data_IF_398434694810
#
_entry.id   IF_398434694810
#
_cell.length_a   1.000
_cell.length_b   1.000
_cell.length_c   1.000
_cell.angle_alpha   90.00
_cell.angle_beta   90.00
_cell.angle_gamma   90.00
#
_symmetry.space_group_name_H-M   'P 1'
#
loop_
_entity.id
_entity.type
_entity.pdbx_description
1 polymer ?
#
# COMPACT_ATOMS: atom_id res chain seq x y z
N UNK A 1 -15.89 6.68 -10.33
CA UNK A 1 -16.21 6.29 -12.06
C UNK A 1 -16.04 7.44 -12.91
N UNK A 2 -16.50 8.47 -12.59
CA UNK A 2 -16.27 9.44 -13.61
C UNK A 2 -14.32 10.05 -13.64
N UNK A 3 -13.17 9.91 -12.96
CA UNK A 3 -12.01 9.86 -12.97
C UNK A 3 -11.52 8.90 -13.65
N UNK A 4 -11.85 8.01 -13.62
CA UNK A 4 -11.16 6.53 -14.74
C UNK A 4 -11.23 6.86 -15.75
N UNK A 5 -12.11 7.71 -16.64
CA UNK A 5 -12.48 8.30 -17.82
C UNK A 5 -10.92 8.42 -18.80
N UNK A 6 -10.83 7.36 -19.89
CA UNK A 6 -9.42 8.13 -20.55
C UNK A 6 -8.01 7.07 -19.54
N UNK A 7 -8.26 6.67 -18.18
CA UNK A 7 -7.23 6.05 -17.98
C UNK A 7 -7.23 4.35 -17.76
N UNK A 8 -8.30 4.01 -18.61
CA UNK A 8 -8.54 2.28 -18.53
C UNK A 8 -7.14 1.50 -19.09
N UNK A 9 -6.72 2.48 -20.29
CA UNK A 9 -5.62 1.84 -21.33
C UNK A 9 -4.30 1.57 -20.00
N UNK A 10 -4.14 2.88 -19.08
CA UNK A 10 -2.50 2.74 -18.26
C UNK A 10 -2.89 2.17 -17.39
N UNK A 11 -4.22 1.67 -16.77
CA UNK A 11 -4.32 0.85 -15.45
C UNK A 11 -4.62 -0.76 -16.15
N UNK A 12 -5.00 -0.97 -17.74
CA UNK A 12 -4.83 -2.00 -17.95
C UNK A 12 -3.51 -2.51 -18.28
N UNK A 13 -2.60 -1.99 -18.95
CA UNK A 13 -1.21 -1.92 -18.91
C UNK A 13 -0.21 -2.18 -17.62
N UNK A 14 -0.57 -1.53 -16.29
CA UNK A 14 0.08 -1.75 -15.24
C UNK A 14 -0.86 -2.68 -14.67
N UNK A 15 -1.78 -3.60 -14.80
CA UNK A 15 -2.17 -4.87 -14.51
C UNK A 15 -1.40 -5.89 -13.93
N UNK A 16 -0.66 -6.44 -15.23
CA UNK A 16 0.25 -7.32 -15.35
C UNK A 16 1.13 -7.52 -14.16
N UNK A 17 1.86 -6.32 -14.23
CA UNK A 17 2.72 -5.37 -13.58
C UNK A 17 2.93 -5.94 -11.95
N UNK A 18 1.25 -5.19 -11.96
CA UNK A 18 0.64 -5.25 -10.38
C UNK A 18 0.88 -6.95 -9.86
N UNK A 19 0.08 -7.63 -10.69
CA UNK A 19 0.19 -9.11 -10.84
C UNK A 19 1.40 -9.38 -10.36
N UNK A 20 2.42 -9.64 -10.84
CA UNK A 20 4.09 -10.10 -11.03
C UNK A 20 4.82 -9.67 -9.90
N UNK A 21 4.20 -8.22 -9.17
CA UNK A 21 4.94 -8.02 -7.95
C UNK A 21 4.35 -8.43 -6.66
N UNK A 22 3.10 -8.44 -6.76
CA UNK A 22 2.42 -9.42 -5.89
C UNK A 22 2.40 -10.47 -5.92
N UNK A 23 2.42 -11.18 -6.77
CA UNK A 23 2.85 -12.63 -6.95
C UNK A 23 4.67 -12.96 -5.99
N UNK A 24 5.03 -11.95 -6.72
CA UNK A 24 6.64 -11.91 -6.41
C UNK A 24 6.85 -11.90 -4.26
N UNK A 25 5.92 -10.95 -4.29
CA UNK A 25 5.84 -10.44 -2.41
C UNK A 25 5.55 -11.52 -1.93
N UNK A 26 4.05 -11.62 -2.42
CA UNK A 26 3.30 -12.79 -1.63
C UNK A 26 4.20 -14.14 -1.33
N UNK A 27 4.86 -14.54 -1.84
CA UNK A 27 6.01 -15.53 -2.34
C UNK A 27 7.35 -15.92 -1.35
N UNK A 28 7.68 -14.34 -1.14
CA UNK A 28 8.74 -14.01 -0.31
C UNK A 28 8.31 -14.28 1.05
N UNK A 29 6.55 -13.76 1.15
CA UNK A 29 6.18 -13.94 2.48
C UNK A 29 5.81 -15.11 2.68
N UNK A 30 5.56 -16.04 2.08
CA UNK A 30 4.95 -17.63 2.69
C UNK A 30 6.75 -18.22 2.69
N UNK A 31 7.52 -18.14 1.89
CA UNK A 31 8.93 -18.17 2.50
C UNK A 31 9.67 -17.67 3.15
N UNK A 32 9.04 -16.65 3.87
CA UNK A 32 9.99 -16.31 5.13
C UNK A 32 9.46 -17.15 6.03
N UNK A 33 10.60 -17.61 7.27
CA UNK A 33 10.04 -18.00 8.32
C UNK A 33 9.85 -16.95 9.62
N UNK A 34 9.10 -17.53 10.14
CA UNK A 34 8.22 -16.86 11.30
C UNK A 34 8.91 -16.18 11.92
N UNK A 35 10.34 -16.57 12.85
CA UNK A 35 11.13 -16.03 13.25
C UNK A 35 11.36 -14.58 12.88
N UNK A 36 11.96 -14.62 11.01
CA UNK A 36 12.60 -13.52 10.25
C UNK A 36 11.04 -12.34 9.68
N UNK A 37 10.06 -13.26 10.04
CA UNK A 37 9.04 -11.92 9.63
C UNK A 37 8.61 -11.29 10.93
N UNK A 38 9.05 -12.18 12.16
CA UNK A 38 8.77 -10.99 13.68
C UNK A 38 10.02 -9.95 13.28
N UNK A 39 11.25 -10.15 13.32
CA UNK A 39 12.04 -9.11 13.15
C UNK A 39 11.77 -8.42 12.17
N UNK A 40 11.38 -8.50 11.29
CA UNK A 40 10.97 -7.50 10.10
C UNK A 40 9.99 -6.55 10.31
N UNK A 41 8.74 -7.07 10.50
CA UNK A 41 7.30 -6.18 11.29
C UNK A 41 7.73 -5.20 11.65
N UNK A 42 8.22 -5.36 12.41
CA UNK A 42 8.91 -3.56 13.46
C UNK A 42 9.33 -2.58 12.56
N UNK A 43 10.14 -2.85 11.79
CA UNK A 43 10.77 -2.20 11.29
C UNK A 43 10.07 -1.54 9.76
N UNK A 44 8.94 -2.71 9.29
CA UNK A 44 8.07 -2.05 8.03
C UNK A 44 7.07 -1.53 8.61
N UNK A 45 6.64 -1.78 9.62
CA UNK A 45 5.41 -0.85 10.86
C UNK A 45 6.84 0.91 10.83
N UNK A 46 7.74 0.76 11.20
CA UNK A 46 8.26 1.72 11.42
C UNK A 46 8.15 2.69 10.11
N UNK A 47 9.14 2.02 9.21
CA UNK A 47 9.25 2.36 7.95
C UNK A 47 7.83 3.08 7.24
N UNK A 48 6.65 2.65 7.01
CA UNK A 48 5.42 2.74 6.85
C UNK A 48 4.88 4.12 7.78
N UNK A 49 5.29 4.34 9.20
CA UNK A 49 4.77 4.99 9.75
C UNK A 49 5.61 6.59 9.79
N UNK A 50 6.76 6.26 9.65
CA UNK A 50 7.71 7.54 8.48
C UNK A 50 7.50 7.94 7.30
N UNK A 51 7.34 6.92 6.29
CA UNK A 51 7.09 7.45 4.93
C UNK A 51 5.59 8.23 5.32
N UNK A 52 4.78 7.71 6.05
CA UNK A 52 3.55 8.42 6.14
C UNK A 52 3.45 9.70 6.78
N UNK A 53 4.47 10.23 8.08
CA UNK A 53 4.76 10.94 8.33
C UNK A 53 5.60 12.55 7.36
N UNK A 54 6.18 11.62 6.88
CA UNK A 54 7.03 12.40 5.52
C UNK A 54 5.89 12.79 4.12
N UNK A 55 5.24 11.73 4.53
CA UNK A 55 4.33 11.99 3.10
C UNK A 55 4.14 13.32 2.07
N UNK A 56 4.10 14.48 3.15
CA UNK A 56 3.99 16.10 2.83
C UNK A 56 5.72 16.61 2.26
N UNK A 57 6.40 16.27 2.72
CA UNK A 57 7.75 16.33 2.51
C UNK A 57 7.68 15.44 1.00
N UNK A 58 7.78 14.38 0.65
CA UNK A 58 8.01 13.71 -0.53
C UNK A 58 7.32 14.30 -1.71
N UNK A 59 5.96 14.42 -1.10
CA UNK A 59 5.04 15.38 -2.13
C UNK A 59 5.58 16.68 -2.52
N UNK A 60 6.43 17.28 -1.78
CA UNK A 60 6.91 18.36 -1.99
C UNK A 60 8.23 18.39 -3.24
N UNK A 61 8.65 17.30 -2.24
CA UNK A 61 10.72 16.78 -3.20
C UNK A 61 10.12 16.24 -4.44
N UNK A 62 9.28 15.17 -5.09
CA UNK A 62 8.72 15.20 -6.03
C UNK A 62 8.37 16.49 -7.38
N UNK A 63 9.55 16.76 -8.06
CA UNK A 63 8.93 17.97 -9.12
C UNK A 63 8.74 17.94 -9.92
N UNK A 64 8.12 18.42 -10.76
CA UNK A 64 6.62 18.29 -11.82
C UNK A 64 7.64 17.39 -12.81
N UNK A 65 6.51 16.80 -13.15
CA UNK A 65 7.00 15.30 -13.94
C UNK A 65 6.95 15.57 -15.06
N UNK A 66 7.25 17.00 -16.01
CA UNK A 66 6.53 17.38 -17.22
C UNK A 66 8.48 17.24 -18.17
N UNK A 67 9.26 16.92 -17.48
CA UNK A 67 10.70 16.68 -18.17
C UNK A 67 11.19 15.58 -18.46
N UNK A 68 10.17 14.30 -18.04
CA UNK A 68 10.81 12.81 -18.59
C UNK A 68 10.33 12.60 -19.82
N UNK A 69 11.20 11.86 -20.98
CA UNK A 69 10.96 11.31 -22.17
C UNK A 69 9.65 10.72 -22.01
N UNK A 70 8.59 10.07 -22.93
CA UNK A 70 7.30 9.31 -22.81
C UNK A 70 7.97 7.34 -22.39
N UNK A 71 9.19 7.26 -22.97
CA UNK A 71 9.51 6.20 -23.06
C UNK A 71 10.47 5.82 -21.08
N UNK A 72 10.59 6.85 -20.70
CA UNK A 72 11.58 6.74 -19.49
C UNK A 72 10.07 7.08 -18.26
N UNK A 73 9.24 7.59 -18.55
CA UNK A 73 8.09 7.83 -17.60
C UNK A 73 6.98 6.22 -17.48
N UNK A 74 7.04 5.49 -18.80
CA UNK A 74 6.75 4.66 -18.72
C UNK A 74 7.42 3.13 -17.92
N UNK A 75 8.53 3.26 -17.82
CA UNK A 75 9.51 2.37 -17.71
C UNK A 75 9.60 2.75 -16.29
N UNK A 76 9.63 3.59 -15.73
CA UNK A 76 9.71 4.48 -14.25
C UNK A 76 8.27 3.75 -13.60
N UNK A 77 7.40 3.97 -14.71
CA UNK A 77 5.76 3.36 -13.46
C UNK A 77 5.76 2.15 -13.45
N UNK A 78 6.10 1.77 -14.59
CA UNK A 78 6.21 -0.14 -14.36
C UNK A 78 7.20 -0.20 -13.07
N UNK A 79 8.21 -0.06 -13.36
CA UNK A 79 9.30 -0.43 -11.94
C UNK A 79 8.79 -0.07 -10.35
N UNK A 80 8.10 1.10 -10.20
CA UNK A 80 8.04 1.80 -9.14
C UNK A 80 6.88 0.66 -8.98
N UNK A 81 5.40 0.63 -9.99
CA UNK A 81 4.21 -0.53 -9.32
C UNK A 81 4.62 -1.67 -9.44
N UNK A 82 6.05 -1.96 -10.00
CA UNK A 82 6.27 -3.43 -9.76
C UNK A 82 6.87 -3.81 -8.22
N UNK A 83 7.72 -2.79 -7.24
CA UNK A 83 8.00 -2.96 -6.44
C UNK A 83 7.21 -2.53 -5.34
N UNK A 84 6.53 -1.58 -5.71
CA UNK A 84 4.63 -1.47 -4.26
C UNK A 84 3.67 -2.18 -5.20
N UNK A 85 3.55 -3.61 -5.64
CA UNK A 85 2.76 -4.51 -5.61
C UNK A 85 3.24 -5.28 -4.93
N UNK A 86 5.21 -5.91 -5.04
CA UNK A 86 6.06 -6.68 -4.50
C UNK A 86 5.59 -6.01 -2.72
N UNK A 87 5.57 -5.20 -2.37
CA UNK A 87 5.79 -4.13 -1.18
C UNK A 87 4.36 -4.63 -0.54
N UNK A 88 3.31 -4.54 -1.51
CA UNK A 88 1.93 -4.86 -1.17
C UNK A 88 1.83 -6.37 -0.72
N UNK A 89 2.11 -7.08 -1.64
CA UNK A 89 1.92 -8.34 -1.74
C UNK A 89 2.45 -9.23 -0.54
N UNK A 90 3.95 -8.49 0.32
CA UNK A 90 4.37 -9.42 1.49
C UNK A 90 3.81 -8.41 2.64
N UNK A 91 3.71 -7.06 2.77
CA UNK A 91 3.42 -6.34 4.12
C UNK A 91 1.90 -5.02 3.24
N UNK A 92 1.45 -5.24 3.28
CA UNK A 92 -0.02 -4.19 2.70
C UNK A 92 -0.24 -2.85 3.81
N UNK A 93 1.08 -2.70 5.09
CA UNK A 93 0.78 -1.91 5.84
C UNK A 93 1.52 -0.22 4.99
N UNK A 94 0.32 0.67 5.03
CA UNK A 94 0.78 2.35 4.36
C UNK A 94 1.09 1.87 2.54
N UNK A 95 0.44 1.02 2.16
CA UNK A 95 0.38 0.43 0.69
C UNK A 95 -0.52 1.73 0.18
N UNK A 96 -1.00 1.87 0.08
CA UNK A 96 -1.91 3.52 -0.63
C UNK A 96 -1.24 5.07 -0.23
N UNK A 97 -0.68 4.83 0.75
CA UNK A 97 0.30 6.08 0.49
C UNK A 97 1.36 6.50 0.01
N UNK A 98 2.11 4.68 -0.29
CA UNK A 98 3.45 4.49 -1.05
C UNK A 98 2.68 4.51 -2.50
N UNK A 99 1.38 3.74 -2.85
CA UNK A 99 1.41 3.91 -4.11
C UNK A 99 0.82 4.94 -4.87
N UNK A 100 0.32 6.15 -3.92
CA UNK A 100 0.38 7.86 -4.19
C UNK A 100 1.51 8.65 -3.93
N UNK A 101 2.22 8.39 -3.10
CA UNK A 101 3.70 8.78 -3.67
C UNK A 101 4.32 8.68 -5.07
N UNK A 102 4.87 7.05 -5.39
CA UNK A 102 4.94 6.23 -6.71
C UNK A 102 4.28 7.30 -7.98
N UNK A 103 2.95 7.10 -7.72
CA UNK A 103 2.07 7.60 -8.73
C UNK A 103 2.51 8.99 -9.37
N UNK A 104 2.48 9.82 -8.11
CA UNK A 104 2.49 11.23 -8.15
C UNK A 104 4.09 11.44 -8.99
N UNK A 105 5.13 10.81 -8.51
CA UNK A 105 6.26 11.18 -9.24
C UNK A 105 6.58 11.11 -11.13
N UNK A 106 5.54 10.07 -11.18
CA UNK A 106 5.52 9.63 -12.17
C UNK A 106 4.52 11.08 -13.11
N UNK A 107 3.21 10.62 -12.94
CA UNK A 107 1.82 11.13 -13.80
C UNK A 107 1.95 12.27 -13.33
N UNK A 108 1.71 12.77 -14.27
CA UNK A 108 1.31 14.76 -14.35
C UNK A 108 -0.09 14.95 -14.42
N UNK A 109 -1.03 14.13 -13.81
CA UNK A 109 -2.18 13.71 -13.25
C UNK A 109 -2.71 14.65 -11.88
N UNK A 110 -3.95 14.87 -12.19
CA UNK A 110 -4.77 15.41 -10.48
C UNK A 110 -4.66 14.73 -9.72
N UNK A 111 -4.62 14.93 -8.29
CA UNK A 111 -4.75 13.89 -7.40
C UNK A 111 -6.11 13.22 -7.20
N UNK A 112 -6.91 13.75 -7.59
CA UNK A 112 -8.33 12.54 -7.69
C UNK A 112 -7.57 11.66 -8.69
N UNK A 113 -7.51 11.74 -9.71
CA UNK A 113 -6.87 10.56 -11.05
C UNK A 113 -6.06 9.34 -10.23
N UNK A 114 -4.81 10.56 -9.38
CA UNK A 114 -3.76 9.52 -8.67
C UNK A 114 -4.85 8.87 -7.95
N UNK A 115 -5.44 9.23 -7.10
CA UNK A 115 -6.19 8.44 -5.89
C UNK A 115 -7.30 7.10 -6.77
N UNK A 116 -7.87 7.57 -7.76
CA UNK A 116 -8.52 6.41 -8.69
C UNK A 116 -7.58 5.10 -9.06
N UNK A 117 -6.48 5.91 -9.78
CA UNK A 117 -5.41 4.71 -9.99
C UNK A 117 -5.03 3.91 -9.15
N UNK A 118 -4.39 4.70 -7.92
CA UNK A 118 -4.04 4.18 -6.55
C UNK A 118 -5.13 3.07 -6.20
N UNK A 119 -6.44 2.85 -5.99
CA UNK A 119 -7.49 2.49 -5.52
C UNK A 119 -7.82 1.06 -6.15
N UNK A 120 -7.31 1.38 -7.55
CA UNK A 120 -7.76 0.59 -8.50
C UNK A 120 -6.98 -0.68 -8.10
N UNK A 121 -5.21 -0.21 -8.25
CA UNK A 121 -4.31 -1.16 -8.09
C UNK A 121 -4.51 -1.95 -6.97
N UNK A 122 -4.75 -1.00 -5.52
CA UNK A 122 -4.99 -1.56 -4.45
C UNK A 122 -5.66 -2.92 -3.93
N UNK A 123 -7.25 -2.48 -5.14
CA UNK A 123 -8.05 -3.62 -4.96
C UNK A 123 -7.61 -5.01 -6.08
N UNK A 124 -6.80 -4.63 -6.96
CA UNK A 124 -5.93 -5.90 -7.31
C UNK A 124 -4.83 -6.56 -6.50
N UNK A 125 -3.96 -5.53 -6.27
CA UNK A 125 -2.99 -6.63 -5.02
C UNK A 125 -3.79 -7.23 -4.08
N UNK A 126 -4.77 -6.57 -3.55
CA UNK A 126 -5.99 -7.14 -2.22
C UNK A 126 -6.41 -8.27 -2.55
N UNK A 127 -7.28 -8.33 -4.20
CA UNK A 127 -8.01 -9.39 -4.54
C UNK A 127 -6.45 -10.89 -5.04
N UNK A 128 -5.62 -10.42 -5.44
CA UNK A 128 -4.40 -11.31 -5.60
C UNK A 128 -3.89 -11.60 -4.08
N UNK A 129 -3.47 -11.52 -3.17
CA UNK A 129 -3.35 -11.38 -1.86
C UNK A 129 -4.41 -12.87 -1.53
N UNK A 130 -5.54 -12.17 -1.55
CA UNK A 130 -6.64 -13.11 -1.11
C UNK A 130 -6.53 -14.43 -1.62
N UNK A 131 -6.79 -14.32 -2.94
CA UNK A 131 -6.04 -16.01 -3.54
C UNK A 131 -5.08 -16.10 -3.41
N UNK A 132 -3.74 -15.84 -3.38
CA UNK A 132 -2.78 -16.41 -3.12
C UNK A 132 -2.81 -17.12 -1.82
N UNK A 133 -3.14 -16.56 -0.84
CA UNK A 133 -2.92 -17.03 0.47
C UNK A 133 -4.17 -17.78 0.89
N UNK A 134 -4.99 -18.00 -0.02
CA UNK A 134 -6.42 -18.46 0.45
C UNK A 134 -6.07 -20.13 -0.59
N UNK A 135 -5.36 -20.30 -1.36
CA UNK A 135 -4.50 -21.66 -2.06
C UNK A 135 -3.30 -21.98 -1.47
N UNK A 136 -2.27 -21.04 -1.14
CA UNK A 136 -0.80 -21.49 -0.66
C UNK A 136 -0.67 -21.42 0.62
N UNK A 137 -1.53 -20.39 1.58
CA UNK A 137 -1.57 -19.65 2.69
C UNK A 137 -1.89 -20.51 4.39
N UNK A 138 -1.37 -20.76 5.07
CA UNK A 138 -1.91 -21.88 6.54
C UNK A 138 -3.50 -20.59 6.65
N UNK A 139 -4.55 -20.55 6.15
CA UNK A 139 -5.19 -19.61 6.61
C UNK A 139 -6.23 -19.93 7.65
N UNK A 140 -6.49 -19.36 9.11
CA UNK A 140 -7.62 -19.91 9.19
C UNK A 140 -8.85 -19.04 9.16
N UNK A 141 -9.96 -20.20 8.56
CA UNK A 141 -11.14 -19.82 7.70
C UNK A 141 -11.73 -19.22 9.05
N UNK A 142 -12.13 -19.46 10.42
CA UNK A 142 -12.46 -19.10 11.37
C UNK A 142 -12.58 -17.63 12.02
N UNK A 143 -10.79 -17.38 12.11
CA UNK A 143 -10.52 -15.93 12.49
C UNK A 143 -10.92 -15.13 10.91
N UNK A 144 -10.94 -15.68 9.69
CA UNK A 144 -11.55 -14.95 8.51
C UNK A 144 -13.06 -14.55 8.75
N UNK A 145 -14.06 -15.51 8.61
CA UNK A 145 -15.18 -15.29 8.87
C UNK A 145 -15.65 -14.25 10.47
N UNK A 146 -15.26 -14.09 11.47
CA UNK A 146 -15.35 -13.39 12.46
C UNK A 146 -14.57 -12.20 12.14
N UNK A 147 -13.17 -11.48 11.20
CA UNK A 147 -12.97 -10.60 10.97
C UNK A 147 -13.82 -9.74 9.96
N UNK A 148 -13.93 -10.41 9.12
CA UNK A 148 -14.64 -9.79 7.94
C UNK A 148 -15.60 -8.67 8.03
N UNK A 149 -16.68 -9.53 8.46
CA UNK A 149 -17.86 -8.34 9.68
C UNK A 149 -17.25 -7.57 9.94
N UNK A 150 -16.70 -7.05 10.89
CA UNK A 150 -15.77 -6.51 12.21
C UNK A 150 -14.68 -5.69 11.24
N UNK A 151 -14.17 -5.70 10.17
CA UNK A 151 -13.31 -4.99 9.54
C UNK A 151 -13.83 -3.99 8.27
N UNK A 152 -15.49 -4.68 8.03
CA UNK A 152 -15.75 -4.13 7.09
C UNK A 152 -16.50 -3.08 7.89
N UNK A 153 -17.15 -3.36 9.17
CA UNK A 153 -18.04 -2.32 9.82
C UNK A 153 -17.24 -1.10 10.64
N UNK A 154 -16.32 -1.91 10.93
CA UNK A 154 -14.88 -1.04 11.70
C UNK A 154 -14.60 -0.27 10.31
N UNK A 155 -14.18 -0.28 8.77
CA UNK A 155 -14.02 0.32 7.86
C UNK A 155 -14.93 1.68 7.67
N UNK A 156 -16.16 1.42 7.80
CA UNK A 156 -17.60 1.99 7.13
C UNK A 156 -17.85 3.00 8.60
N UNK A 157 -17.16 2.61 9.65
CA UNK A 157 -17.43 3.87 10.95
C UNK A 157 -16.70 4.20 11.06
N UNK A 158 -15.10 4.05 11.02
CA UNK A 158 -14.05 4.78 10.63
C UNK A 158 -13.87 5.99 9.22
N UNK A 159 -14.27 5.16 7.83
CA UNK A 159 -14.66 6.36 7.04
C UNK A 159 -15.41 7.40 7.51
N UNK A 160 -16.60 7.02 7.96
CA UNK A 160 -17.72 8.17 8.92
C UNK A 160 -16.82 9.22 9.32
N UNK A 161 -16.69 8.59 10.63
CA UNK A 161 -15.33 9.58 11.63
C UNK A 161 -14.25 10.19 11.30
N UNK A 162 -13.48 9.57 10.25
CA UNK A 162 -12.06 10.42 9.52
C UNK A 162 -12.72 11.36 8.58
N UNK A 163 -13.98 11.30 7.94
CA UNK A 163 -14.77 12.68 7.73
C UNK A 163 -14.35 14.01 8.39
N UNK A 164 -14.81 14.01 9.98
CA UNK A 164 -15.36 15.19 11.00
C UNK A 164 -13.56 15.37 11.36
N UNK A 165 -12.44 14.35 11.20
CA UNK A 165 -11.06 14.89 11.78
C UNK A 165 -10.40 15.45 10.47
N UNK A 166 -9.49 16.63 11.27
CA UNK A 166 -8.37 17.11 10.06
C UNK A 166 -7.80 15.73 9.79
N UNK A 167 -7.14 16.13 8.20
CA UNK A 167 -6.22 14.86 7.71
C UNK A 167 -4.88 14.96 8.39
N UNK A 168 -4.30 16.14 8.57
CA UNK A 168 -2.79 16.24 9.70
C UNK A 168 -3.39 15.74 10.61
N UNK A 169 -4.33 15.64 11.74
CA UNK A 169 -4.53 14.68 12.83
C UNK A 169 -4.54 13.59 12.73
N UNK A 170 -5.34 13.62 11.92
CA UNK A 170 -5.43 11.70 11.18
C UNK A 170 -4.24 11.10 11.19
N UNK A 171 -3.50 11.87 10.11
CA UNK A 171 -2.28 11.52 9.69
C UNK A 171 -1.37 10.74 11.14
N UNK A 172 -0.69 12.20 11.82
CA UNK A 172 -0.16 12.41 13.35
C UNK A 172 -1.29 11.32 14.54
N UNK A 173 -1.91 10.85 14.27
CA UNK A 173 -2.65 9.75 15.12
C UNK A 173 -2.29 8.74 14.99
N UNK A 174 -2.12 7.99 13.24
CA UNK A 174 -1.70 7.35 12.73
C UNK A 174 -0.20 6.48 12.89
N UNK A 175 0.18 7.77 12.42
CA UNK A 175 1.97 7.97 12.72
C UNK A 175 2.72 7.37 14.29
N UNK A 176 1.83 8.17 15.26
CA UNK A 176 1.89 7.86 16.90
C UNK A 176 1.75 6.17 17.15
N UNK A 177 0.86 5.92 16.66
CA UNK A 177 0.56 4.66 17.04
C UNK A 177 1.29 3.90 16.62
N UNK A 178 1.61 4.03 14.89
CA UNK A 178 2.47 2.70 14.21
C UNK A 178 3.54 2.93 14.62
N UNK A 179 4.34 4.00 15.19
CA UNK A 179 5.64 4.26 16.12
C UNK A 179 5.71 4.00 17.40
N UNK A 180 4.77 3.88 18.23
CA UNK A 180 4.28 3.16 18.80
C UNK A 180 4.45 1.50 19.31
N UNK A 181 3.57 1.06 18.43
CA UNK A 181 3.58 -0.33 17.99
C UNK A 181 4.51 -0.95 17.44
N UNK A 182 5.16 0.03 16.53
CA UNK A 182 6.51 -0.38 16.00
C UNK A 182 7.29 -0.92 17.01
N UNK A 183 7.81 0.61 17.83
CA UNK A 183 8.53 0.77 19.18
C UNK A 183 8.61 -0.81 19.95
N UNK A 184 7.12 -0.88 20.53
CA UNK A 184 6.92 -2.01 21.17
C UNK A 184 7.01 -3.60 20.92
N UNK A 185 7.22 -3.68 19.58
CA UNK A 185 7.32 -5.00 19.00
C UNK A 185 9.28 -5.45 19.07
N UNK A 186 9.76 -3.99 18.20
CA UNK A 186 10.96 -3.92 18.40
C UNK A 186 11.75 -4.44 19.92
N UNK A 187 11.19 -3.92 20.86
CA UNK A 187 11.78 -3.77 22.11
C UNK A 187 11.33 -5.65 22.36
N UNK A 188 10.53 -5.94 22.04
CA UNK A 188 9.85 -7.29 22.36
C UNK A 188 10.73 -8.10 21.76
N UNK A 189 11.06 -8.43 20.84
CA UNK A 189 11.78 -9.13 19.62
C UNK A 189 13.21 -8.92 19.81
N UNK A 190 13.93 -8.14 20.95
CA UNK A 190 14.86 -8.09 20.98
C UNK A 190 15.29 -8.48 22.32
N UNK A 191 14.20 -8.62 23.26
CA UNK A 191 14.22 -9.49 24.44
C UNK A 191 13.94 -10.93 24.56
#
# INVERSE_FOLDING_TARGET
RKDLKGQHRQLYELIPTAVVGTCAGAAVLLLTPARAFELVVPFLIIGASGTLALQGRIRMMVGHPHQMSATRQRVSLHVLVLAGAAYGGYFTAALGVMLVAVLSLVLPESMARISAVKNALSAIIGLICAAVFTFFGPVNWVAVLALTPATFAGGYLGALGARRIPSAMLRWIIVAYGLAVGGYLLVRTLT
#
